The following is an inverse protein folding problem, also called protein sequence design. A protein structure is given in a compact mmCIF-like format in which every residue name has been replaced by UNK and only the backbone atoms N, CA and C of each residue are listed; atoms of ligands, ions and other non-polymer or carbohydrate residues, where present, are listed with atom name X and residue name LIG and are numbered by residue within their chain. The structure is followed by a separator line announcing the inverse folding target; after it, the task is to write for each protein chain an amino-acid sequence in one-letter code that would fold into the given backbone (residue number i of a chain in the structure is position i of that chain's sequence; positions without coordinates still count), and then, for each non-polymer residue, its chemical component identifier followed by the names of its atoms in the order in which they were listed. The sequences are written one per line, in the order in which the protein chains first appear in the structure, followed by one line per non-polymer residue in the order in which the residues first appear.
data_IF_353102969263
#
_entry.id   IF_353102969263
#
_cell.length_a   1.000
_cell.length_b   1.000
_cell.length_c   1.000
_cell.angle_alpha   90.00
_cell.angle_beta   90.00
_cell.angle_gamma   90.00
#
_symmetry.space_group_name_H-M   'P 1'
#
loop_
_entity.id
_entity.type
_entity.pdbx_description
1 polymer ?
#
# COMPACT_ATOMS: atom_id res chain seq x y z
N UNK A 1 -15.26 18.99 -7.11
CA UNK A 1 -14.30 18.67 -7.12
C UNK A 1 -13.29 17.17 -6.53
N UNK A 2 -12.51 16.24 -7.04
CA UNK A 2 -12.24 15.20 -6.32
C UNK A 2 -11.79 15.71 -4.87
N UNK A 3 -11.71 14.81 -3.67
CA UNK A 3 -11.20 14.96 -2.18
C UNK A 3 -9.72 14.52 -2.79
N UNK A 4 -8.75 15.16 -2.03
CA UNK A 4 -7.38 14.97 -2.12
C UNK A 4 -7.20 14.18 -0.43
N UNK A 5 -6.55 13.03 -0.99
CA UNK A 5 -6.34 11.68 0.16
C UNK A 5 -5.07 11.86 0.53
N UNK A 6 -4.13 11.96 -0.13
CA UNK A 6 -2.60 12.13 -0.04
C UNK A 6 -2.10 13.76 -0.55
N UNK A 7 -1.19 13.62 0.07
CA UNK A 7 -0.27 15.10 -0.42
C UNK A 7 1.35 14.69 0.15
N UNK A 8 1.95 14.48 -0.74
CA UNK A 8 3.41 14.73 -0.61
C UNK A 8 4.20 15.86 -1.27
N UNK A 9 4.93 16.89 -0.47
CA UNK A 9 5.51 18.15 -0.87
C UNK A 9 7.10 18.09 -0.57
N UNK A 10 8.23 18.37 -1.37
CA UNK A 10 9.35 18.56 -1.63
C UNK A 10 10.02 17.29 -0.48
N UNK A 11 9.58 16.13 -0.31
CA UNK A 11 10.25 15.44 0.10
C UNK A 11 11.86 15.00 -0.44
N UNK A 12 12.95 14.73 0.46
CA UNK A 12 14.36 14.53 0.35
C UNK A 12 14.42 13.23 1.14
N UNK A 13 15.23 12.31 0.60
CA UNK A 13 16.01 11.25 1.81
C UNK A 13 17.11 11.18 1.15
N UNK A 14 18.20 10.97 2.08
CA UNK A 14 19.64 10.21 1.20
C UNK A 14 20.02 9.36 2.76
N UNK A 15 20.37 8.41 2.39
CA UNK A 15 21.33 7.31 3.29
C UNK A 15 22.99 7.60 3.62
N UNK A 16 23.30 7.11 4.73
CA UNK A 16 24.53 7.19 4.63
C UNK A 16 25.80 5.95 4.16
N UNK A 17 26.29 6.31 3.06
CA UNK A 17 27.00 5.11 2.47
C UNK A 17 28.52 5.49 2.65
N UNK A 18 29.06 4.53 2.60
CA UNK A 18 30.77 4.43 3.17
C UNK A 18 31.19 5.13 1.53
N UNK A 19 30.72 5.53 0.49
CA UNK A 19 31.66 6.33 0.23
C UNK A 19 30.61 7.99 -0.38
N UNK A 20 30.12 8.18 1.06
CA UNK A 20 29.41 9.57 1.20
C UNK A 20 28.06 9.54 1.57
N UNK A 21 27.45 10.15 1.79
CA UNK A 21 25.87 10.60 1.46
C UNK A 21 25.38 10.44 -0.34
N UNK A 22 24.14 8.99 0.33
CA UNK A 22 24.04 8.12 -0.94
C UNK A 22 22.68 9.27 -1.45
N UNK A 23 22.42 10.33 -2.10
CA UNK A 23 20.38 10.87 -2.10
C UNK A 23 19.87 9.82 -3.16
N UNK A 24 18.57 9.89 -2.61
CA UNK A 24 18.05 8.78 -2.85
C UNK A 24 16.13 9.53 -3.38
N UNK A 25 16.11 10.40 -2.67
CA UNK A 25 15.14 11.07 -2.97
C UNK A 25 15.41 12.49 -3.37
N UNK A 26 15.19 13.12 -4.11
CA UNK A 26 15.81 14.73 -3.98
C UNK A 26 14.81 15.72 -3.85
N UNK A 27 13.83 15.50 -4.99
CA UNK A 27 12.34 16.93 -4.48
C UNK A 27 11.22 16.23 -4.55
N UNK A 28 10.54 15.22 -4.51
CA UNK A 28 9.61 14.79 -4.30
C UNK A 28 8.22 15.44 -3.75
N UNK A 29 7.42 15.98 -5.06
CA UNK A 29 5.88 16.24 -5.11
C UNK A 29 4.83 15.64 -5.65
N UNK A 30 3.75 15.09 -4.49
CA UNK A 30 2.76 13.84 -5.05
C UNK A 30 1.63 14.35 -4.42
N UNK A 31 0.42 14.86 -5.23
CA UNK A 31 -1.05 14.90 -4.89
C UNK A 31 -1.96 13.63 -5.49
N UNK A 32 -2.87 12.93 -4.54
CA UNK A 32 -3.30 11.84 -4.98
C UNK A 32 -5.20 12.03 -4.47
N UNK A 33 -5.69 12.04 -5.55
CA UNK A 33 -7.28 12.31 -4.88
C UNK A 33 -8.07 10.94 -4.89
N UNK A 34 -9.11 11.04 -4.03
CA UNK A 34 -10.44 10.35 -4.05
C UNK A 34 -10.92 9.38 -5.11
N UNK A 35 -10.51 7.86 -4.78
CA UNK A 35 -10.82 6.66 -6.11
C UNK A 35 -9.67 6.92 -7.54
N UNK A 36 -8.53 7.52 -7.17
CA UNK A 36 -7.15 7.87 -8.19
C UNK A 36 -6.49 6.86 -8.26
N UNK A 37 -5.88 6.04 -9.44
CA UNK A 37 -4.76 5.26 -9.48
C UNK A 37 -3.73 5.58 -9.97
N UNK A 38 -2.67 5.83 -9.27
CA UNK A 38 -1.28 6.07 -9.69
C UNK A 38 -0.21 4.83 -9.59
N UNK A 39 0.60 4.79 -10.62
CA UNK A 39 1.09 4.07 -11.02
C UNK A 39 2.81 4.96 -11.17
N UNK A 40 3.81 4.34 -10.16
CA UNK A 40 5.33 4.61 -10.43
C UNK A 40 6.05 3.57 -10.72
N UNK A 41 6.42 3.85 -11.31
CA UNK A 41 7.69 3.11 -12.66
C UNK A 41 9.27 3.87 -12.00
N UNK A 42 10.11 2.89 -12.11
CA UNK A 42 11.65 2.95 -11.87
C UNK A 42 12.69 1.76 -12.01
N UNK A 43 13.61 2.08 -12.57
CA UNK A 43 15.07 0.98 -12.14
C UNK A 43 15.07 0.24 -10.95
N UNK A 44 15.14 -0.63 -10.67
CA UNK A 44 15.73 -1.12 -9.46
C UNK A 44 16.77 -0.18 -8.51
N UNK A 45 16.49 -0.11 -7.43
CA UNK A 45 17.48 1.36 -6.63
C UNK A 45 16.74 2.47 -6.85
N UNK A 46 16.04 2.57 -7.35
CA UNK A 46 15.59 4.05 -8.21
C UNK A 46 14.89 4.87 -6.54
N UNK A 47 14.31 4.07 -5.45
CA UNK A 47 13.91 4.50 -4.65
C UNK A 47 12.38 4.56 -3.91
N UNK A 48 11.86 3.75 -5.15
CA UNK A 48 10.66 3.73 -5.27
C UNK A 48 10.04 2.95 -3.86
N UNK A 49 10.73 2.16 -3.34
CA UNK A 49 10.42 1.35 -1.69
C UNK A 49 10.66 3.14 -0.57
N UNK A 50 11.48 3.51 -0.47
CA UNK A 50 11.77 4.21 0.36
C UNK A 50 10.49 5.37 0.15
N UNK A 51 9.85 5.82 -1.23
CA UNK A 51 8.76 6.82 -1.55
C UNK A 51 7.56 6.10 -0.76
N UNK A 52 7.56 4.75 -1.22
CA UNK A 52 6.20 4.36 -0.79
C UNK A 52 6.11 4.28 0.76
N UNK A 53 7.51 4.00 1.65
CA UNK A 53 7.51 4.18 3.03
C UNK A 53 7.47 5.05 3.60
N UNK A 54 7.60 6.53 3.35
CA UNK A 54 7.52 7.57 3.59
C UNK A 54 6.31 8.38 3.14
N UNK A 55 5.97 7.80 2.31
CA UNK A 55 4.07 8.15 2.10
C UNK A 55 3.33 7.84 3.24
N UNK A 56 3.48 6.32 3.11
CA UNK A 56 3.30 5.93 4.43
C UNK A 56 3.44 6.28 6.00
N UNK A 57 4.57 6.90 6.33
CA UNK A 57 5.13 7.08 7.96
C UNK A 57 5.61 5.82 8.04
N UNK A 58 5.83 4.96 7.24
CA UNK A 58 7.32 3.88 7.84
C UNK A 58 8.43 4.84 7.85
N UNK A 59 8.68 5.31 7.19
CA UNK A 59 9.85 6.47 7.14
C UNK A 59 9.94 7.51 7.18
N UNK A 60 10.27 8.63 7.88
CA UNK A 60 10.47 10.10 8.05
C UNK A 60 11.42 10.48 6.66
N UNK A 61 11.03 11.55 5.90
CA UNK A 61 11.60 12.40 5.34
C UNK A 61 12.95 12.98 5.46
N UNK A 62 14.26 13.66 5.19
CA UNK A 62 14.96 14.43 5.48
C UNK A 62 14.37 15.47 5.65
N UNK A 63 13.46 16.04 4.31
CA UNK A 63 12.68 17.23 4.18
C UNK A 63 11.40 16.55 3.31
N UNK A 64 10.92 17.79 3.47
CA UNK A 64 9.39 18.01 3.12
C UNK A 64 8.59 17.40 4.08
N UNK A 65 7.17 17.12 3.80
CA UNK A 65 6.27 17.04 4.63
C UNK A 65 4.94 15.58 3.28
N UNK A 66 4.91 14.78 4.50
CA UNK A 66 3.35 14.33 3.89
C UNK A 66 2.20 14.51 4.82
N UNK A 67 1.35 14.70 4.21
CA UNK A 67 0.04 14.43 4.85
C UNK A 67 -1.11 13.26 4.09
N UNK A 68 -2.39 12.95 5.11
CA UNK A 68 -2.88 12.10 4.35
C UNK A 68 -4.26 11.93 5.15
N UNK A 69 -5.16 12.14 4.17
CA UNK A 69 -6.74 12.33 5.30
C UNK A 69 -7.20 10.79 6.10
N UNK A 70 -7.16 11.45 7.12
CA UNK A 70 -7.49 10.23 8.10
C UNK A 70 -8.89 10.60 7.96
N UNK A 71 -9.91 9.48 8.38
CA UNK A 71 -11.38 9.49 9.04
C UNK A 71 -11.24 10.37 9.83
N UNK A 72 -12.40 11.43 9.59
CA UNK A 72 -12.73 12.39 11.10
C UNK A 72 -11.97 13.31 11.36
N UNK A 73 -10.49 13.55 11.00
CA UNK A 73 -9.43 14.29 10.99
C UNK A 73 -8.82 14.93 10.29
N UNK A 74 -8.98 14.79 8.96
CA UNK A 74 -8.84 15.40 7.89
C UNK A 74 -7.48 15.42 7.28
N UNK A 75 -6.69 16.03 7.07
CA UNK A 75 -5.59 15.90 6.34
C UNK A 75 -4.13 16.06 7.61
N UNK A 76 -3.34 14.89 7.73
CA UNK A 76 -2.79 14.60 9.26
C UNK A 76 -1.59 13.75 8.50
N UNK A 77 -0.26 14.21 9.57
CA UNK A 77 0.83 13.41 9.18
C UNK A 77 0.78 12.06 9.32
N UNK A 78 1.51 11.09 8.53
CA UNK A 78 0.85 9.60 8.32
C UNK A 78 0.92 8.67 9.52
N UNK A 79 1.80 9.23 10.23
CA UNK A 79 2.04 8.73 11.35
C UNK A 79 0.94 8.49 12.49
N UNK A 80 0.05 9.46 12.41
CA UNK A 80 -1.55 10.19 13.10
C UNK A 80 -2.39 9.32 12.17
N UNK A 81 -1.67 8.99 10.96
CA UNK A 81 -3.62 7.92 10.28
C UNK A 81 -3.31 6.43 10.51
N UNK A 82 -1.93 5.73 10.65
CA UNK A 82 -1.47 4.77 10.72
C UNK A 82 -2.79 3.70 11.52
N UNK A 83 -3.11 2.58 10.37
CA UNK A 83 -4.46 1.87 10.97
C UNK A 83 -5.47 2.81 9.88
N UNK A 84 -5.83 3.76 10.25
CA UNK A 84 -7.01 4.23 9.41
C UNK A 84 -6.76 5.23 8.13
N UNK A 85 -5.63 5.76 7.93
CA UNK A 85 -5.70 6.78 6.72
C UNK A 85 -5.13 5.85 5.13
N UNK A 86 -3.94 4.94 6.03
CA UNK A 86 -3.29 4.25 5.10
C UNK A 86 -3.14 2.26 5.29
N UNK A 87 -3.65 1.81 4.11
CA UNK A 87 -3.55 0.48 3.93
C UNK A 87 -2.17 0.30 2.84
N UNK A 88 -1.32 -0.85 3.57
CA UNK A 88 -0.23 -1.75 2.88
C UNK A 88 -0.13 -2.71 2.48
N UNK A 89 0.05 -2.85 1.04
CA UNK A 89 0.23 -4.38 0.06
C UNK A 89 1.38 -4.27 0.22
N UNK A 90 2.54 -5.14 0.59
CA UNK A 90 3.63 -5.45 0.41
C UNK A 90 3.98 -6.67 -0.39
N UNK A 91 5.62 -6.34 -1.40
CA UNK A 91 5.63 -7.96 -2.11
C UNK A 91 5.77 -9.15 -1.53
N UNK A 92 6.44 -8.91 -0.34
CA UNK A 92 6.71 -10.27 0.68
C UNK A 92 5.55 -10.19 1.78
N UNK A 93 4.26 -10.28 1.41
CA UNK A 93 3.44 -10.11 2.00
C UNK A 93 3.09 -9.34 3.33
N UNK A 94 4.25 -9.52 4.52
CA UNK A 94 4.60 -8.92 6.05
C UNK A 94 3.54 -9.91 6.34
N UNK A 95 3.25 -10.89 6.20
CA UNK A 95 2.19 -11.59 6.96
C UNK A 95 2.95 -12.20 8.38
N UNK A 96 2.27 -12.21 9.52
CA UNK A 96 2.34 -12.86 10.75
C UNK A 96 2.64 -14.07 11.00
N UNK A 97 3.80 -15.17 10.78
CA UNK A 97 3.84 -16.17 10.67
C UNK A 97 3.06 -17.07 11.48
N UNK A 98 2.66 -16.67 12.91
CA UNK A 98 2.13 -17.54 13.96
C UNK A 98 0.42 -17.53 13.80
N UNK A 99 0.20 -16.12 13.21
CA UNK A 99 -1.27 -15.80 12.93
C UNK A 99 -1.83 -16.56 11.47
N UNK A 100 -3.43 -17.04 12.20
CA UNK A 100 -3.94 -17.43 11.04
C UNK A 100 -4.31 -15.98 9.73
N UNK A 101 -5.15 -16.58 8.54
CA UNK A 101 -5.22 -15.56 7.60
C UNK A 101 -6.32 -14.74 8.70
N UNK A 102 -7.15 -15.37 9.22
CA UNK A 102 -8.38 -14.40 10.19
C UNK A 102 -7.65 -13.57 11.20
N UNK A 103 -6.77 -13.59 11.58
CA UNK A 103 -5.95 -12.91 12.96
C UNK A 103 -5.34 -12.10 12.26
N UNK A 104 -4.51 -12.42 11.26
CA UNK A 104 -3.53 -11.19 10.38
C UNK A 104 -4.42 -9.99 9.91
N UNK A 105 -5.21 -10.07 9.37
CA UNK A 105 -6.28 -9.32 8.64
C UNK A 105 -7.38 -8.39 10.14
N UNK A 106 -7.62 -9.04 11.71
CA UNK A 106 -8.69 -8.91 11.95
C UNK A 106 -7.38 -8.17 13.17
N UNK A 107 -6.10 -8.64 13.44
CA UNK A 107 -5.13 -7.94 14.29
C UNK A 107 -4.90 -5.95 13.63
N UNK A 108 -4.82 -6.01 12.51
CA UNK A 108 -5.05 -4.27 11.77
C UNK A 108 -6.23 -3.61 12.10
N UNK A 109 -7.15 -4.52 12.46
CA UNK A 109 -8.62 -3.42 13.01
C UNK A 109 -8.36 -3.01 14.47
N UNK A 110 -7.57 -4.33 15.50
CA UNK A 110 -7.41 -4.41 16.53
C UNK A 110 -6.70 -2.92 17.05
N UNK A 111 -5.48 -3.08 16.19
CA UNK A 111 -4.26 -2.04 16.11
C UNK A 111 -4.88 -0.15 16.62
N UNK A 112 -5.90 -0.47 15.13
CA UNK A 112 -6.44 1.06 15.21
C UNK A 112 -8.09 0.88 15.98
N UNK A 113 -8.04 0.37 16.69
CA UNK A 113 -9.11 0.65 18.50
C UNK A 113 -10.24 -0.48 18.21
N UNK A 114 -10.50 -1.07 17.21
CA UNK A 114 -11.74 -1.55 17.04
C UNK A 114 -11.99 -2.93 17.83
N UNK A 115 -13.09 -2.91 18.82
CA UNK A 115 -13.32 -3.86 18.92
C UNK A 115 -13.17 -5.39 18.82
N UNK A 116 -12.35 -6.41 19.44
CA UNK A 116 -12.43 -7.98 18.66
C UNK A 116 -13.06 -8.25 18.19
N UNK A 117 -14.37 -8.35 18.47
CA UNK A 117 -16.10 -8.97 17.81
C UNK A 117 -15.56 -8.63 16.43
N UNK A 118 -15.39 -6.90 16.39
CA UNK A 118 -16.40 -6.32 15.25
C UNK A 118 -15.03 -6.65 14.35
N UNK A 119 -13.84 -6.44 14.83
CA UNK A 119 -12.70 -6.68 14.15
C UNK A 119 -12.23 -8.05 13.45
N UNK A 120 -12.87 -9.40 13.86
CA UNK A 120 -13.12 -10.44 13.50
C UNK A 120 -14.39 -10.34 12.17
N UNK A 121 -15.58 -10.32 12.59
CA UNK A 121 -16.18 -9.61 11.67
C UNK A 121 -16.34 -9.25 10.26
N UNK A 122 -15.06 -8.24 10.41
CA UNK A 122 -14.75 -7.12 9.20
C UNK A 122 -14.18 -8.46 8.74
N UNK A 123 -12.97 -8.74 9.23
CA UNK A 123 -11.96 -9.58 8.70
C UNK A 123 -12.54 -10.46 8.55
N UNK A 124 -13.28 -11.77 8.75
CA UNK A 124 -13.96 -12.67 8.14
C UNK A 124 -14.51 -12.06 6.91
N UNK A 125 -15.35 -10.97 6.61
CA UNK A 125 -16.35 -10.45 5.47
C UNK A 125 -15.45 -9.81 4.17
N UNK A 126 -14.07 -9.61 4.83
CA UNK A 126 -12.86 -9.60 3.94
C UNK A 126 -12.60 -10.30 2.94
N UNK A 127 -11.72 -11.53 3.78
CA UNK A 127 -11.48 -12.72 2.90
C UNK A 127 -12.29 -13.07 2.21
N UNK A 128 -13.81 -13.27 2.96
CA UNK A 128 -14.73 -13.36 1.89
C UNK A 128 -14.83 -13.22 0.43
N UNK A 129 -14.66 -12.07 0.88
CA UNK A 129 -14.56 -11.05 -0.32
C UNK A 129 -13.73 -10.84 -1.58
N UNK A 130 -12.56 -11.22 -0.62
CA UNK A 130 -11.64 -11.72 -1.87
C UNK A 130 -10.97 -13.03 -1.93
N UNK A 131 -12.02 -14.30 -1.36
CA UNK A 131 -12.22 -15.71 -2.49
C UNK A 131 -11.58 -16.46 -1.00
N UNK A 132 -11.39 -16.08 0.32
CA UNK A 132 -10.14 -16.80 1.11
C UNK A 132 -11.57 -17.31 2.14
N UNK A 133 -13.02 -17.31 1.77
CA UNK A 133 -13.78 -18.26 2.92
C UNK A 133 -13.58 -19.31 3.83
N UNK A 134 -12.95 -20.17 2.84
CA UNK A 134 -12.50 -21.76 3.03
C UNK A 134 -11.22 -21.59 4.00
N UNK A 135 -10.27 -20.19 3.78
CA UNK A 135 -8.94 -20.60 4.58
C UNK A 135 -8.96 -19.61 5.66
N UNK A 136 -9.78 -19.13 6.57
CA UNK A 136 -9.73 -18.59 7.62
C UNK A 136 -8.85 -18.96 8.28
N UNK A 137 -8.95 -20.09 8.82
CA UNK A 137 -8.10 -20.40 10.10
C UNK A 137 -6.54 -21.01 9.41
N UNK A 138 -6.05 -20.94 8.33
CA UNK A 138 -5.39 -21.53 7.57
C UNK A 138 -3.78 -20.00 8.38
N UNK A 139 -2.53 -21.01 8.68
CA UNK A 139 -1.51 -20.28 9.04
C UNK A 139 -0.53 -19.76 7.42
N UNK A 140 -0.41 -18.59 7.05
CA UNK A 140 0.19 -18.75 6.40
C UNK A 140 1.22 -19.44 4.97
N UNK A 141 2.04 -20.05 6.04
CA UNK A 141 2.86 -21.41 5.76
C UNK A 141 1.66 -22.55 5.25
N UNK A 142 0.66 -22.59 5.32
CA UNK A 142 -0.20 -23.47 4.32
C UNK A 142 -1.26 -22.69 3.56
N UNK A 143 -0.53 -21.35 2.99
CA UNK A 143 -1.08 -20.55 1.64
C UNK A 143 0.01 -20.82 1.12
N UNK A 144 -0.87 -20.25 -0.48
CA UNK A 144 -0.38 -20.27 -1.68
C UNK A 144 0.35 -19.18 -1.54
N UNK A 145 1.57 -18.29 -2.42
CA UNK A 145 1.89 -16.92 -2.56
C UNK A 145 0.44 -16.19 -3.13
N UNK A 146 -0.56 -16.38 -3.89
CA UNK A 146 -1.51 -15.75 -4.36
C UNK A 146 -2.54 -15.45 -2.95
N UNK A 147 -2.68 -16.79 -2.38
CA UNK A 147 -3.36 -16.94 -1.12
C UNK A 147 -3.35 -15.61 0.19
N UNK A 148 -1.41 -15.73 0.16
CA UNK A 148 -1.20 -14.94 1.02
C UNK A 148 -1.41 -13.14 0.71
N UNK A 149 -0.94 -13.40 -0.66
CA UNK A 149 -1.25 -11.76 -0.69
C UNK A 149 -2.64 -11.14 -0.80
N UNK A 150 -3.47 -12.33 -0.81
CA UNK A 150 -4.68 -11.89 -0.81
C UNK A 150 -5.72 -11.69 0.64
N UNK A 151 -4.57 -12.28 1.64
CA UNK A 151 -4.75 -11.67 2.86
C UNK A 151 -3.71 -10.59 3.22
N UNK A 152 -2.87 -10.41 2.54
CA UNK A 152 -2.34 -8.73 2.90
C UNK A 152 -2.89 -7.65 1.88
N UNK A 153 -3.53 -8.02 0.98
CA UNK A 153 -5.36 -7.00 0.28
C UNK A 153 -5.73 -6.72 1.25
N UNK A 154 -6.28 -8.10 2.09
CA UNK A 154 -7.48 -8.27 3.17
C UNK A 154 -7.52 -7.13 4.18
N UNK A 155 -6.19 -7.49 4.63
CA UNK A 155 -5.60 -6.80 5.80
C UNK A 155 -5.09 -4.99 5.67
N UNK A 156 -4.80 -5.00 4.47
CA UNK A 156 -4.44 -3.04 4.28
C UNK A 156 -5.95 -2.43 4.03
N UNK A 157 -7.17 -3.20 3.84
CA UNK A 157 -8.68 -2.73 3.65
C UNK A 157 -9.13 -2.70 4.73
N UNK A 158 -9.34 -3.84 5.76
CA UNK A 158 -9.76 -4.21 7.25
C UNK A 158 -10.42 -2.29 7.56
N UNK A 159 -9.29 -1.33 7.69
CA UNK A 159 -9.75 -0.61 8.32
C UNK A 159 -10.25 0.98 7.39
N UNK A 160 -10.55 0.63 6.13
CA UNK A 160 -11.56 1.33 5.03
C UNK A 160 -10.48 2.50 5.26
N UNK A 161 -8.85 2.78 4.58
CA UNK A 161 -7.92 3.82 4.46
C UNK A 161 -8.68 4.76 3.14
N UNK A 162 -8.01 5.88 3.19
CA UNK A 162 -8.35 6.77 2.06
C UNK A 162 -7.50 6.58 0.81
N UNK A 163 -6.26 5.69 1.17
CA UNK A 163 -5.59 5.31 -0.04
C UNK A 163 -4.75 4.12 0.53
N UNK A 164 -4.22 3.08 -0.61
CA UNK A 164 -3.68 1.77 -0.58
C UNK A 164 -2.09 2.17 -1.22
N UNK A 165 -0.94 1.45 -0.77
CA UNK A 165 0.40 2.38 -1.09
C UNK A 165 0.45 0.27 -1.16
N UNK A 166 0.98 0.28 -2.51
CA UNK A 166 1.31 -1.08 -2.96
C UNK A 166 2.85 -1.42 -3.82
N UNK A 167 3.16 -1.72 -3.00
CA UNK A 167 5.02 -2.15 -3.09
C UNK A 167 4.56 -3.54 -3.53
N UNK A 168 5.39 -3.46 -5.28
CA UNK A 168 5.29 -4.86 -6.37
C UNK A 168 4.44 -5.66 -5.82
N UNK A 169 3.11 -5.16 -6.17
CA UNK A 169 2.04 -6.52 -5.24
C UNK A 169 2.12 -7.94 -6.14
N UNK A 170 2.97 -8.07 -6.90
CA UNK A 170 2.54 -9.34 -7.80
C UNK A 170 4.14 -9.84 -8.09
N UNK A 171 5.16 -9.13 -7.46
CA UNK A 171 6.65 -9.69 -7.75
C UNK A 171 7.16 -10.86 -7.36
N UNK A 172 6.29 -11.57 -6.43
CA UNK A 172 6.75 -13.20 -5.91
C UNK A 172 5.77 -14.04 -6.40
N UNK A 173 4.36 -13.73 -7.72
CA UNK A 173 4.03 -14.70 -7.99
C UNK A 173 4.51 -14.51 -9.49
N UNK A 174 3.55 -15.79 -9.97
CA UNK A 174 3.23 -16.11 -11.68
C UNK A 174 2.75 -15.10 -12.19
N UNK A 175 3.26 -15.10 -13.65
CA UNK A 175 1.98 -14.07 -14.02
C UNK A 175 0.61 -14.26 -14.28
N UNK A 176 -0.29 -15.46 -14.26
CA UNK A 176 -1.57 -15.49 -14.47
C UNK A 176 -1.71 -15.34 -12.61
N UNK A 177 -1.31 -15.75 -11.94
CA UNK A 177 -1.79 -15.42 -10.31
C UNK A 177 -1.32 -13.62 -10.23
N UNK A 178 -0.48 -13.43 -10.51
CA UNK A 178 0.01 -12.17 -10.60
C UNK A 178 -1.23 -11.04 -11.34
N UNK A 179 -1.82 -11.38 -12.04
CA UNK A 179 -2.94 -10.65 -13.10
C UNK A 179 -3.91 -10.85 -12.34
N UNK A 180 -4.50 -11.84 -11.66
CA UNK A 180 -5.70 -12.21 -10.98
C UNK A 180 -5.83 -11.39 -9.53
N UNK A 181 -4.56 -11.21 -8.91
CA UNK A 181 -4.19 -10.50 -7.79
C UNK A 181 -3.99 -9.23 -8.44
N UNK A 182 -4.08 -8.52 -9.94
CA UNK A 182 -4.01 -6.75 -9.98
C UNK A 182 -5.52 -6.71 -10.29
N UNK A 183 -6.10 -7.50 -11.11
CA UNK A 183 -7.50 -7.39 -11.04
C UNK A 183 -8.20 -7.08 -9.77
N UNK A 184 -8.16 -8.16 -8.67
CA UNK A 184 -8.71 -8.24 -7.51
C UNK A 184 -8.19 -6.85 -6.41
N UNK A 185 -7.08 -6.39 -6.71
CA UNK A 185 -6.74 -5.05 -6.16
C UNK A 185 -7.77 -4.10 -6.90
N UNK A 186 -7.49 -3.59 -7.93
CA UNK A 186 -7.80 -2.59 -8.74
C UNK A 186 -9.09 -2.41 -8.55
N UNK A 187 -10.22 -3.68 -8.62
CA UNK A 187 -11.59 -3.74 -8.69
C UNK A 187 -11.65 -3.40 -7.09
N UNK A 188 -11.20 -3.88 -5.71
CA UNK A 188 -11.59 -3.67 -4.52
C UNK A 188 -11.62 -2.10 -4.32
N UNK A 189 -10.40 -1.78 -4.55
CA UNK A 189 -10.06 -0.45 -4.27
C UNK A 189 -11.35 0.55 -4.93
N UNK A 190 -11.53 0.49 -6.51
CA UNK A 190 -12.33 0.77 -6.80
C UNK A 190 -13.83 1.10 -6.53
N UNK A 191 -13.82 -0.12 -5.92
CA UNK A 191 -15.60 -0.33 -5.36
C UNK A 191 -15.85 0.68 -3.38
N UNK A 192 -14.65 0.67 -3.15
CA UNK A 192 -14.50 1.50 -1.69
C UNK A 192 -13.90 2.62 -2.13
N UNK A 193 -13.90 3.47 -3.38
CA UNK A 193 -13.32 4.96 -3.53
C UNK A 193 -12.38 5.01 -3.29
N UNK A 194 -11.52 4.40 -2.70
CA UNK A 194 -10.06 4.66 -1.96
C UNK A 194 -9.22 5.13 -3.16
N UNK A 195 -8.17 5.96 -3.10
CA UNK A 195 -6.76 5.66 -3.93
C UNK A 195 -6.06 4.71 -4.10
N UNK A 196 -5.14 4.40 -4.93
CA UNK A 196 -4.56 3.27 -5.26
C UNK A 196 -3.18 4.28 -5.23
N UNK A 197 -1.58 3.63 -4.64
CA UNK A 197 -0.16 3.85 -5.39
C UNK A 197 -0.11 3.13 -5.08
N UNK A 198 0.98 2.42 -6.32
CA UNK A 198 1.26 1.40 -7.26
C UNK A 198 2.50 1.54 -7.20
N UNK A 199 3.47 1.08 -6.45
CA UNK A 199 4.77 0.96 -7.44
C UNK A 199 5.36 -0.31 -8.21
N UNK A 200 5.60 -0.53 -9.00
CA UNK A 200 5.68 -1.60 -9.82
C UNK A 200 6.81 -1.54 -10.81
N UNK A 201 7.61 -2.83 -11.45
CA UNK A 201 8.90 -2.95 -12.41
C UNK A 201 7.78 -3.30 -13.73
N UNK A 202 6.20 -4.06 -13.60
CA UNK A 202 5.83 -4.32 -14.73
C UNK A 202 5.20 -3.23 -15.51
N UNK A 203 5.68 -3.37 -16.67
CA UNK A 203 4.77 -2.27 -17.73
C UNK A 203 3.53 -1.91 -17.89
N UNK A 204 3.18 -3.59 -17.88
CA UNK A 204 1.74 -3.83 -17.81
C UNK A 204 0.62 -3.62 -17.00
N UNK A 205 1.09 -3.94 -15.75
CA UNK A 205 0.64 -3.42 -14.49
C UNK A 205 0.45 -1.91 -14.17
N UNK A 206 1.80 -1.08 -15.31
CA UNK A 206 1.84 0.33 -14.83
C UNK A 206 0.50 1.29 -15.35
N UNK A 207 -0.12 0.55 -16.84
CA UNK A 207 -0.26 0.84 -17.94
C UNK A 207 -1.70 0.98 -17.43
N UNK A 208 -2.22 0.01 -15.93
CA UNK A 208 -3.80 -0.20 -15.59
C UNK A 208 -3.75 0.83 -15.11
N UNK A 209 -3.46 1.30 -14.54
CA UNK A 209 -3.26 2.61 -13.34
C UNK A 209 -3.66 4.07 -14.18
N UNK A 210 -4.61 5.18 -14.06
CA UNK A 210 -5.36 5.75 -14.36
C UNK A 210 -4.22 7.14 -14.76
N UNK A 211 -3.12 7.28 -13.21
CA UNK A 211 -2.07 8.28 -13.90
C UNK A 211 -0.30 7.68 -14.08
N UNK A 212 0.23 7.70 -14.74
CA UNK A 212 1.71 7.34 -14.51
C UNK A 212 2.84 8.08 -14.49
N UNK A 213 3.56 7.85 -13.61
CA UNK A 213 4.82 8.33 -13.07
C UNK A 213 6.26 7.48 -13.10
N UNK A 214 7.08 8.30 -13.32
CA UNK A 214 8.37 7.41 -13.40
C UNK A 214 9.55 8.17 -12.31
N UNK A 215 9.89 7.32 -11.58
CA UNK A 215 10.98 7.77 -10.66
C UNK A 215 12.29 7.70 -10.89
N UNK A 216 13.10 8.48 -10.91
CA UNK A 216 14.53 8.31 -12.20
C UNK A 216 15.30 9.26 -11.19
N UNK A 217 16.55 9.19 -10.76
CA UNK A 217 17.63 10.49 -10.64
C UNK A 217 17.07 10.70 -9.12
N UNK A 218 16.13 10.02 -8.42
CA UNK A 218 15.51 10.52 -6.88
C UNK A 218 14.26 11.89 -7.19
N UNK A 219 13.92 12.31 -8.26
CA UNK A 219 12.55 12.95 -8.78
C UNK A 219 11.66 12.24 -9.61
N UNK A 220 10.26 12.76 -9.48
CA UNK A 220 9.03 11.88 -9.89
C UNK A 220 8.63 13.07 -11.07
N UNK A 221 8.19 12.06 -12.18
CA UNK A 221 7.90 12.90 -13.42
C UNK A 221 7.06 12.24 -14.37
N UNK A 222 6.12 12.69 -15.14
CA UNK A 222 5.07 12.10 -16.17
C UNK A 222 5.66 10.75 -16.74
N UNK A 223 5.47 10.05 -17.12
CA UNK A 223 5.40 8.31 -17.98
C UNK A 223 5.74 9.21 -19.32
#
# INVERSE_FOLDING_TARGET
MPELVLQARGLAKGFASPAGPLPVLTDVSLEVFAGESVSIRGSSGSGKTTLLQQLGGLDEPDAGEVRILAPGAGLVAPRTSLGRGVGFVFQNYQLMPELTALENVALAARIAGVPAFSATAAARALLTQVGLGARLEHLPAKLSGGECQRVAIARALVNRPSVILADEPTGNLDERTGAEIMDLLLGVVADRGAALVLVTHSREFAERAGRRLVLSGGVLSPA
#
